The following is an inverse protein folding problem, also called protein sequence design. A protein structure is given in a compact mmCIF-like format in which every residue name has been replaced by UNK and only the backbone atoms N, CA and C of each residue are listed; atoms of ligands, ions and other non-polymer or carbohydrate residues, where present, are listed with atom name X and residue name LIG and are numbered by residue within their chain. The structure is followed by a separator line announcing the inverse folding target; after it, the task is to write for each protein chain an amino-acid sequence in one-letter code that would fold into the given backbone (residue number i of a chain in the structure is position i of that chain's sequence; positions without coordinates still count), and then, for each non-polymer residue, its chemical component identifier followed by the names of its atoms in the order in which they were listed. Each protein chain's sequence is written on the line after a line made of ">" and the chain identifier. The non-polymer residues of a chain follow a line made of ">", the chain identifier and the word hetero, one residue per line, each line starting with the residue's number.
data_IF_490710694216
#
_entry.id   IF_490710694216
#
_cell.length_a   1.000
_cell.length_b   1.000
_cell.length_c   1.000
_cell.angle_alpha   90.00
_cell.angle_beta   90.00
_cell.angle_gamma   90.00
#
_symmetry.space_group_name_H-M   'P 1'
#
loop_
_entity.id
_entity.type
_entity.pdbx_description
1 polymer ?
#
# COMPACT_ATOMS: atom_id res chain seq x y z
N UNK A 1 -21.21 55.26 26.76
CA UNK A 1 -20.45 54.42 27.61
C UNK A 1 -21.28 53.04 28.11
N UNK A 2 -22.30 53.26 28.46
CA UNK A 2 -23.34 52.22 28.39
C UNK A 2 -23.61 51.71 27.36
N UNK A 3 -24.06 52.28 26.11
CA UNK A 3 -24.72 51.20 25.09
C UNK A 3 -23.34 50.18 24.44
N UNK A 4 -21.82 50.35 24.35
CA UNK A 4 -20.82 49.87 23.52
C UNK A 4 -20.64 48.74 24.66
N UNK A 5 -21.14 48.59 26.00
CA UNK A 5 -20.88 47.67 27.11
C UNK A 5 -22.05 46.66 26.88
N UNK A 6 -23.18 47.26 26.47
CA UNK A 6 -24.28 46.49 26.11
C UNK A 6 -24.32 45.93 24.74
N UNK A 7 -23.79 45.87 23.95
CA UNK A 7 -23.82 45.62 22.46
C UNK A 7 -23.05 45.09 22.52
N UNK A 8 -21.52 44.90 22.77
CA UNK A 8 -20.42 43.56 23.60
C UNK A 8 -21.17 42.09 24.25
N UNK A 9 -21.78 42.80 25.50
CA UNK A 9 -22.49 41.41 26.32
C UNK A 9 -23.49 41.05 25.21
N UNK A 10 -24.62 41.80 24.46
CA UNK A 10 -25.23 40.89 23.59
C UNK A 10 -24.52 40.16 22.25
N UNK A 11 -23.16 40.82 22.20
CA UNK A 11 -22.59 39.71 20.78
C UNK A 11 -21.91 38.61 21.31
N UNK A 12 -21.55 38.90 22.28
CA UNK A 12 -20.96 37.77 23.35
C UNK A 12 -21.92 36.76 23.43
N UNK A 13 -22.63 37.15 23.99
CA UNK A 13 -24.14 36.06 24.79
C UNK A 13 -24.58 35.14 22.97
N UNK A 14 -24.92 35.99 21.79
CA UNK A 14 -25.46 35.56 20.37
C UNK A 14 -23.73 34.35 20.05
N UNK A 15 -22.48 34.98 20.47
CA UNK A 15 -21.46 33.91 19.79
C UNK A 15 -21.33 32.34 21.16
N UNK A 16 -21.94 32.94 22.16
CA UNK A 16 -21.63 31.79 23.13
C UNK A 16 -22.75 30.82 22.52
N UNK A 17 -24.08 31.42 22.44
CA UNK A 17 -25.07 30.32 22.45
C UNK A 17 -24.85 30.17 20.78
N UNK A 18 -24.62 30.46 19.65
CA UNK A 18 -23.80 30.15 18.23
C UNK A 18 -23.20 28.97 18.44
N UNK A 19 -21.77 29.02 19.19
CA UNK A 19 -21.03 28.33 19.74
C UNK A 19 -21.58 26.46 20.63
N UNK A 20 -22.93 27.16 21.11
CA UNK A 20 -23.50 26.25 21.93
C UNK A 20 -24.86 24.79 20.89
N UNK A 21 -24.90 25.63 19.80
CA UNK A 21 -26.14 24.98 19.17
C UNK A 21 -25.02 24.51 17.78
N UNK A 22 -24.41 24.81 17.38
CA UNK A 22 -23.79 24.34 15.95
C UNK A 22 -22.89 23.07 16.34
N UNK A 23 -22.35 23.57 17.23
CA UNK A 23 -21.29 22.49 18.01
C UNK A 23 -21.25 20.96 18.42
N UNK A 24 -22.78 20.69 18.73
CA UNK A 24 -23.07 19.48 19.47
C UNK A 24 -24.42 18.91 18.82
N UNK A 25 -24.92 18.98 17.82
CA UNK A 25 -26.09 18.56 16.93
C UNK A 25 -25.59 18.19 15.72
N UNK A 26 -24.42 18.15 14.83
CA UNK A 26 -24.19 17.58 13.74
C UNK A 26 -22.99 15.76 14.20
N UNK A 27 -22.98 15.60 15.29
CA UNK A 27 -22.53 14.41 15.95
C UNK A 27 -22.96 13.26 16.07
N UNK A 28 -24.92 14.38 16.46
CA UNK A 28 -25.54 13.35 16.89
C UNK A 28 -26.50 13.23 15.53
N UNK A 29 -26.67 14.31 14.33
CA UNK A 29 -26.97 13.89 13.01
C UNK A 29 -26.50 13.01 11.97
N UNK A 30 -25.04 13.18 12.17
CA UNK A 30 -24.31 12.56 11.80
C UNK A 30 -24.33 10.88 12.21
N UNK A 31 -24.28 10.49 13.81
CA UNK A 31 -24.55 9.25 13.83
C UNK A 31 -25.90 8.85 13.74
N UNK A 32 -26.94 9.83 13.76
CA UNK A 32 -28.25 9.27 13.30
C UNK A 32 -28.53 9.00 12.01
N UNK A 33 -27.72 9.57 11.05
CA UNK A 33 -27.30 8.74 9.76
C UNK A 33 -26.48 7.77 9.65
N UNK A 34 -25.97 7.43 10.22
CA UNK A 34 -24.87 6.37 10.22
C UNK A 34 -26.24 4.96 10.94
N UNK A 35 -27.02 5.83 11.66
CA UNK A 35 -27.51 4.36 12.54
C UNK A 35 -28.70 4.13 11.56
N UNK A 36 -29.04 5.17 10.57
CA UNK A 36 -30.17 4.73 9.47
C UNK A 36 -29.88 4.56 8.68
N UNK A 37 -28.66 4.70 8.02
CA UNK A 37 -27.23 3.58 6.71
C UNK A 37 -27.78 2.10 6.91
N UNK A 38 -26.98 1.81 9.02
CA UNK A 38 -27.30 0.47 9.10
C UNK A 38 -28.48 0.00 9.13
N UNK A 39 -29.64 0.65 9.55
CA UNK A 39 -30.74 0.28 9.16
C UNK A 39 -31.33 -0.31 8.20
N UNK A 40 -31.41 0.43 7.38
CA UNK A 40 -31.62 1.01 5.49
C UNK A 40 -31.06 -0.55 4.90
N UNK A 41 -29.55 -1.10 5.03
CA UNK A 41 -28.96 -1.87 4.99
C UNK A 41 -29.92 -3.05 6.01
N UNK A 42 -30.13 -3.28 7.01
CA UNK A 42 -30.58 -4.31 7.75
C UNK A 42 -32.39 -4.51 6.94
N UNK A 43 -32.96 -3.80 6.60
CA UNK A 43 -34.54 -3.88 5.80
C UNK A 43 -34.25 -4.13 4.46
N UNK A 44 -33.21 -3.76 3.43
CA UNK A 44 -33.11 -3.94 2.72
C UNK A 44 -32.25 -5.53 2.23
N UNK A 45 -31.94 -5.62 3.31
CA UNK A 45 -31.11 -7.55 2.86
C UNK A 45 -32.30 -8.69 3.97
N UNK A 46 -33.32 -7.66 4.63
CA UNK A 46 -34.02 -8.69 5.40
C UNK A 46 -35.84 -8.33 4.87
N UNK A 47 -36.00 -7.54 3.72
CA UNK A 47 -37.59 -7.74 3.30
C UNK A 47 -37.79 -9.12 2.28
N UNK A 48 -38.82 -10.23 2.54
CA UNK A 48 -38.89 -11.16 1.86
C UNK A 48 -40.05 -10.20 1.01
N UNK A 49 -39.11 -10.37 -0.67
CA UNK A 49 -40.23 -9.92 -1.94
C UNK A 49 -40.74 -11.81 -1.68
N UNK A 50 -42.12 -11.58 -2.04
CA UNK A 50 -43.27 -13.19 -1.59
C UNK A 50 -42.30 -13.78 -2.73
N UNK A 51 -42.47 -15.38 -2.60
CA UNK A 51 -42.22 -16.64 -2.84
C UNK A 51 -41.27 -16.54 -4.23
N UNK A 52 -40.03 -17.03 -3.50
CA UNK A 52 -40.06 -18.66 -3.95
C UNK A 52 -38.05 -18.61 -4.02
N UNK A 53 -37.64 -19.63 -3.19
CA UNK A 53 -36.72 -20.45 -2.69
C UNK A 53 -35.35 -19.51 -2.64
N UNK A 54 -35.12 -19.91 -1.15
CA UNK A 54 -33.61 -19.70 -0.71
C UNK A 54 -32.46 -19.96 -1.24
N UNK A 55 -32.51 -19.41 -2.21
CA UNK A 55 -30.47 -19.18 -2.25
C UNK A 55 -30.28 -18.09 -0.98
N UNK A 56 -29.40 -18.56 -0.32
CA UNK A 56 -28.70 -17.44 0.48
C UNK A 56 -28.05 -16.29 -0.28
N UNK A 57 -28.50 -15.59 -0.81
CA UNK A 57 -27.62 -14.21 -1.18
C UNK A 57 -26.50 -13.63 -0.51
N UNK A 58 -25.30 -13.78 -1.14
CA UNK A 58 -23.75 -13.55 -0.46
C UNK A 58 -24.01 -12.18 0.26
N UNK A 59 -24.21 -12.26 1.46
CA UNK A 59 -24.06 -10.88 2.10
C UNK A 59 -22.41 -10.08 1.74
N UNK A 60 -23.09 -8.98 1.08
CA UNK A 60 -21.88 -8.68 0.57
C UNK A 60 -21.24 -7.84 1.60
N UNK A 61 -19.90 -8.30 1.86
CA UNK A 61 -18.77 -7.57 3.04
C UNK A 61 -18.91 -5.90 2.45
N UNK A 62 -18.82 -4.73 3.68
CA UNK A 62 -18.75 -3.61 3.79
C UNK A 62 -17.44 -3.21 3.44
N UNK A 63 -17.45 -2.28 3.25
CA UNK A 63 -15.72 -1.83 2.91
C UNK A 63 -15.36 -1.52 4.13
N UNK A 64 -13.77 -1.38 3.77
CA UNK A 64 -13.01 -1.27 5.44
C UNK A 64 -13.18 0.48 5.21
N UNK A 65 -13.17 0.70 6.33
CA UNK A 65 -13.07 2.14 6.83
C UNK A 65 -11.83 2.63 6.33
N UNK A 66 -11.57 4.64 5.84
CA UNK A 66 -10.28 4.77 5.92
C UNK A 66 -9.96 6.16 6.88
N UNK A 67 -9.07 5.61 7.79
CA UNK A 67 -8.29 6.75 8.32
C UNK A 67 -7.48 8.27 8.25
N UNK A 68 -6.88 8.36 7.44
CA UNK A 68 -6.20 9.11 6.76
C UNK A 68 -5.11 9.66 6.96
N UNK A 69 -4.60 8.00 6.35
CA UNK A 69 -3.18 7.58 6.31
C UNK A 69 -2.73 8.19 5.27
N UNK A 70 -1.64 9.17 5.34
CA UNK A 70 -0.86 9.93 4.32
C UNK A 70 0.34 8.34 3.19
N UNK A 71 -0.25 7.70 2.73
CA UNK A 71 0.01 6.03 1.94
C UNK A 71 -0.59 6.11 0.59
N UNK A 72 -0.39 6.24 -0.66
CA UNK A 72 -0.84 6.21 -1.74
C UNK A 72 -1.91 4.71 -1.34
N UNK A 73 -1.13 3.84 -1.07
CA UNK A 73 -2.00 2.27 -1.37
C UNK A 73 -3.23 2.27 -0.69
N UNK A 74 -3.37 2.92 0.72
CA UNK A 74 -4.34 2.75 1.52
C UNK A 74 -5.52 3.79 1.15
N UNK A 75 -5.13 4.73 0.44
CA UNK A 75 -6.24 5.70 -0.35
C UNK A 75 -6.85 5.07 -1.55
N UNK A 76 -5.81 4.38 -1.96
CA UNK A 76 -6.43 4.02 -3.62
C UNK A 76 -6.92 2.70 -3.48
N UNK A 77 -6.74 1.64 -2.38
CA UNK A 77 -7.18 0.55 -2.22
C UNK A 77 -8.99 0.99 -1.77
N UNK A 78 -9.14 2.23 -0.39
CA UNK A 78 -9.98 2.48 -0.26
C UNK A 78 -11.13 2.97 -1.16
N UNK A 79 -10.47 3.55 -2.12
CA UNK A 79 -11.39 4.19 -3.04
C UNK A 79 -11.94 3.21 -4.09
N UNK A 80 -11.04 2.51 -4.60
CA UNK A 80 -11.32 1.45 -5.07
C UNK A 80 -12.67 0.27 -4.55
N UNK A 81 -12.50 -0.25 -3.53
CA UNK A 81 -13.37 -1.00 -2.29
C UNK A 81 -14.67 -0.15 -2.30
N UNK A 82 -15.07 1.06 -2.16
CA UNK A 82 -15.70 1.95 -2.26
C UNK A 82 -16.60 2.06 -3.45
N UNK A 83 -16.10 2.42 -4.55
CA UNK A 83 -16.52 1.52 -5.83
C UNK A 83 -17.16 0.60 -6.66
N UNK A 84 -16.34 -0.84 -6.47
CA UNK A 84 -16.66 -1.92 -6.07
C UNK A 84 -18.08 -2.13 -5.08
N UNK A 85 -18.29 -1.36 -4.20
CA UNK A 85 -19.13 -1.24 -3.22
C UNK A 85 -20.43 -0.85 -4.06
N UNK A 86 -20.22 0.55 -4.36
CA UNK A 86 -21.46 1.24 -5.81
C UNK A 86 -22.06 0.98 -6.07
N UNK A 87 -20.89 -0.17 -7.58
CA UNK A 87 -21.33 -1.36 -8.24
C UNK A 87 -21.99 -2.27 -7.78
N UNK A 88 -22.04 -2.70 -6.72
CA UNK A 88 -22.89 -4.23 -6.19
C UNK A 88 -23.94 -3.51 -5.93
N UNK A 89 -23.97 -2.53 -5.15
CA UNK A 89 -25.23 -2.01 -5.10
C UNK A 89 -26.33 -0.97 -5.68
N UNK A 90 -25.65 -1.24 -6.57
CA UNK A 90 -26.12 -0.06 -7.66
C UNK A 90 -26.95 1.05 -7.34
N UNK A 91 -25.82 1.97 -6.83
CA UNK A 91 -26.11 3.44 -6.41
C UNK A 91 -25.68 4.34 -7.81
N UNK A 92 -26.46 4.87 -8.05
CA UNK A 92 -26.26 5.57 -9.42
C UNK A 92 -26.43 6.78 -9.02
N UNK A 93 -26.95 7.73 -7.87
CA UNK A 93 -26.62 9.22 -8.00
C UNK A 93 -25.18 9.40 -7.15
N UNK A 94 -25.06 10.21 -7.77
CA UNK A 94 -23.52 10.81 -7.49
C UNK A 94 -23.50 11.46 -6.26
N UNK A 95 -24.40 12.38 -5.48
CA UNK A 95 -24.90 12.68 -3.87
C UNK A 95 -24.85 11.70 -3.15
N UNK A 96 -25.59 10.53 -3.16
CA UNK A 96 -25.63 9.10 -2.74
C UNK A 96 -24.43 8.69 -2.79
N UNK A 97 -23.25 8.85 -3.75
CA UNK A 97 -22.21 8.23 -3.40
C UNK A 97 -21.20 8.82 -2.95
N UNK A 98 -21.23 10.32 -2.60
CA UNK A 98 -20.36 10.91 -1.99
C UNK A 98 -20.89 11.09 -0.37
N UNK A 99 -22.17 10.89 -0.09
CA UNK A 99 -22.83 11.00 1.01
C UNK A 99 -22.18 9.57 1.68
N UNK A 100 -22.23 8.21 1.18
CA UNK A 100 -22.31 7.15 1.57
C UNK A 100 -20.57 7.13 1.76
N UNK A 101 -19.69 7.80 0.59
CA UNK A 101 -18.56 6.92 0.95
C UNK A 101 -17.93 7.70 2.16
N UNK A 102 -18.10 8.87 2.23
CA UNK A 102 -18.01 9.80 3.61
C UNK A 102 -18.29 9.54 4.93
N UNK A 103 -19.54 8.38 5.08
CA UNK A 103 -19.78 7.65 6.14
C UNK A 103 -18.53 6.30 6.28
N UNK A 104 -17.33 6.29 5.21
CA UNK A 104 -16.77 5.54 5.74
C UNK A 104 -15.13 5.76 6.21
N UNK A 105 -15.06 7.27 6.39
CA UNK A 105 -14.17 7.74 7.15
C UNK A 105 -14.07 7.84 8.16
N UNK A 106 -12.76 7.73 8.72
CA UNK A 106 -13.06 7.89 10.17
C UNK A 106 -11.24 8.27 11.08
N UNK A 107 -10.89 8.92 11.53
CA UNK A 107 -9.76 9.24 12.03
C UNK A 107 -9.24 10.81 11.83
N UNK A 108 -8.40 10.89 10.91
CA UNK A 108 -7.92 12.35 10.29
C UNK A 108 -8.77 12.74 8.76
N UNK A 109 -8.85 11.31 8.42
CA UNK A 109 -10.07 11.77 7.44
C UNK A 109 -11.33 12.19 7.62
N UNK A 110 -11.90 11.92 8.74
CA UNK A 110 -13.54 12.43 9.52
C UNK A 110 -12.90 13.37 9.57
N UNK A 111 -12.19 14.11 10.33
CA UNK A 111 -11.93 15.53 10.91
C UNK A 111 -11.50 16.34 9.02
N UNK A 112 -10.91 16.03 8.31
CA UNK A 112 -10.41 16.82 7.25
C UNK A 112 -12.29 16.57 6.37
N UNK A 113 -13.08 15.68 6.37
CA UNK A 113 -14.12 15.50 5.58
C UNK A 113 -15.36 16.73 6.65
N UNK A 114 -14.96 17.04 7.67
CA UNK A 114 -15.21 17.87 8.41
C UNK A 114 -15.45 19.46 7.87
N UNK A 115 -14.31 19.52 8.19
CA UNK A 115 -13.96 20.88 7.44
C UNK A 115 -14.66 21.64 6.15
N UNK A 116 -14.21 19.98 5.41
CA UNK A 116 -14.80 20.20 3.59
C UNK A 116 -16.43 20.21 3.90
N UNK A 117 -17.28 19.74 4.67
CA UNK A 117 -18.32 20.11 4.56
C UNK A 117 -18.61 21.06 4.87
N UNK A 118 -18.15 22.39 6.38
CA UNK A 118 -18.05 23.38 6.29
C UNK A 118 -17.76 24.28 5.02
N UNK A 119 -16.87 24.00 4.05
CA UNK A 119 -16.07 24.80 3.21
C UNK A 119 -17.43 25.11 2.30
N UNK A 120 -18.40 23.82 2.43
CA UNK A 120 -19.41 23.43 1.09
C UNK A 120 -20.68 24.06 1.65
N UNK A 121 -21.14 24.23 2.91
CA UNK A 121 -22.47 25.05 3.17
C UNK A 121 -22.31 26.34 3.04
N UNK A 122 -20.74 26.94 3.67
CA UNK A 122 -20.66 28.15 2.87
C UNK A 122 -20.60 28.45 1.56
N UNK A 123 -20.33 27.60 0.79
CA UNK A 123 -20.32 27.53 -0.41
C UNK A 123 -18.94 27.83 -1.42
N UNK A 124 -17.66 27.84 -0.48
CA UNK A 124 -16.21 28.14 -0.96
C UNK A 124 -16.14 26.76 -1.15
N UNK A 125 -16.50 25.76 -1.32
CA UNK A 125 -16.22 24.00 -1.92
C UNK A 125 -17.34 23.67 -2.65
N UNK A 126 -17.10 22.81 -3.69
CA UNK A 126 -18.27 21.70 -4.35
C UNK A 126 -17.37 20.33 -4.14
N UNK A 127 -18.18 19.84 -3.77
CA UNK A 127 -17.90 18.33 -3.26
C UNK A 127 -18.95 17.69 -3.65
N UNK A 128 -19.81 17.47 -4.80
CA UNK A 128 -20.81 16.93 -5.26
C UNK A 128 -20.51 15.77 -5.89
N UNK A 129 -19.94 15.12 -6.94
CA UNK A 129 -19.61 13.91 -7.36
C UNK A 129 -18.47 13.09 -6.60
N UNK A 130 -18.51 12.04 -6.97
CA UNK A 130 -17.33 11.36 -6.48
C UNK A 130 -16.29 11.46 -7.11
N UNK A 131 -15.93 11.29 -8.00
CA UNK A 131 -14.89 11.68 -9.42
C UNK A 131 -14.14 13.25 -8.66
N UNK A 132 -14.98 14.24 -7.84
CA UNK A 132 -14.55 15.47 -7.33
C UNK A 132 -13.49 14.69 -5.90
N UNK A 133 -14.70 14.46 -5.07
CA UNK A 133 -14.05 13.45 -3.79
C UNK A 133 -13.04 12.65 -3.79
N UNK A 134 -12.70 12.04 -5.19
CA UNK A 134 -11.57 11.22 -5.14
C UNK A 134 -10.88 11.92 -5.66
N UNK A 135 -10.77 13.19 -6.06
CA UNK A 135 -9.26 14.00 -6.45
C UNK A 135 -9.03 14.58 -5.02
N UNK A 136 -10.24 15.09 -4.06
CA UNK A 136 -9.80 16.04 -3.11
C UNK A 136 -9.45 15.28 -2.04
N UNK A 137 -9.96 13.68 -1.78
CA UNK A 137 -9.20 12.79 -0.90
C UNK A 137 -7.36 12.46 -1.19
N UNK A 138 -7.48 12.09 -3.40
CA UNK A 138 -5.92 12.12 -3.98
C UNK A 138 -5.03 13.77 -3.66
N UNK A 139 -5.71 14.09 -2.94
CA UNK A 139 -4.81 15.70 -3.33
C UNK A 139 -4.61 15.48 -1.53
N UNK A 140 -5.32 15.36 -0.71
CA UNK A 140 -4.93 15.72 0.54
C UNK A 140 -4.16 14.80 1.30
N UNK A 141 -4.43 13.23 0.87
CA UNK A 141 -3.63 12.41 1.54
C UNK A 141 -3.11 11.64 0.63
N UNK A 142 -2.63 11.60 -0.70
CA UNK A 142 -1.68 11.19 -1.42
C UNK A 142 -0.23 12.28 -1.12
N UNK A 143 1.07 11.36 -0.97
CA UNK A 143 2.46 11.72 -0.95
C UNK A 143 2.72 12.14 -2.11
N UNK A 144 3.13 13.72 -2.13
CA UNK A 144 3.29 14.22 -3.57
C UNK A 144 4.55 13.68 -4.53
N UNK A 145 5.44 12.70 -3.72
CA UNK A 145 6.00 11.92 -4.42
C UNK A 145 6.41 10.87 -4.74
N UNK A 146 5.23 9.48 -4.66
CA UNK A 146 5.11 8.27 -4.54
C UNK A 146 5.58 7.61 -5.69
N UNK A 147 5.11 8.09 -6.88
CA UNK A 147 5.78 7.52 -7.92
C UNK A 147 7.04 7.44 -8.59
N UNK A 148 7.64 8.83 -8.05
CA UNK A 148 8.94 9.48 -8.22
C UNK A 148 10.11 8.77 -7.28
N UNK A 149 9.61 8.62 -5.82
CA UNK A 149 10.18 7.67 -5.02
C UNK A 149 10.53 6.19 -5.19
N UNK A 150 9.44 5.74 -5.77
CA UNK A 150 9.58 4.16 -6.17
C UNK A 150 10.00 4.15 -7.64
N UNK A 151 10.42 4.77 -8.22
CA UNK A 151 11.20 4.94 -9.39
C UNK A 151 13.01 5.11 -9.08
N UNK A 152 12.91 5.81 -8.35
CA UNK A 152 14.34 6.32 -7.37
C UNK A 152 14.60 4.73 -6.79
N UNK A 153 13.72 4.11 -5.77
CA UNK A 153 13.58 2.86 -5.34
C UNK A 153 13.95 1.91 -6.04
N UNK A 154 13.16 1.63 -7.25
CA UNK A 154 13.56 0.87 -8.37
C UNK A 154 15.26 0.82 -8.76
N UNK A 155 15.60 2.17 -9.41
CA UNK A 155 16.86 2.13 -9.45
C UNK A 155 18.15 1.24 -8.88
N UNK A 156 17.85 1.05 -7.39
CA UNK A 156 18.76 1.07 -6.36
C UNK A 156 18.22 -0.34 -5.70
N UNK A 157 16.62 -0.80 -6.63
CA UNK A 157 16.47 -2.28 -6.50
C UNK A 157 17.27 -3.35 -6.98
N UNK A 158 18.14 -3.87 -6.06
CA UNK A 158 18.93 -5.08 -6.58
C UNK A 158 18.77 -6.12 -5.63
N UNK A 159 19.06 -7.61 -6.17
CA UNK A 159 19.31 -8.75 -5.61
C UNK A 159 20.52 -8.72 -4.71
N UNK A 160 20.55 -8.75 -3.69
CA UNK A 160 21.67 -8.72 -2.67
C UNK A 160 21.43 -9.67 -1.30
N UNK A 161 20.34 -10.35 -0.94
CA UNK A 161 19.62 -11.37 -0.29
C UNK A 161 19.48 -12.54 -0.71
N UNK A 162 18.20 -12.99 -0.58
CA UNK A 162 17.26 -14.15 -1.10
C UNK A 162 16.70 -13.52 -2.36
N UNK A 163 16.52 -14.32 -3.09
CA UNK A 163 15.76 -13.97 -4.52
C UNK A 163 14.07 -13.92 -4.15
N UNK A 164 13.50 -14.26 -3.17
CA UNK A 164 12.05 -14.34 -3.27
C UNK A 164 12.00 -12.61 -2.76
N UNK A 165 13.01 -12.27 -1.51
CA UNK A 165 12.80 -10.58 -1.13
C UNK A 165 13.16 -9.79 -1.87
N UNK A 166 13.75 -10.03 -3.00
CA UNK A 166 13.90 -9.07 -4.11
C UNK A 166 12.70 -9.03 -5.09
N UNK A 167 12.56 -10.40 -5.42
CA UNK A 167 10.84 -10.29 -6.46
C UNK A 167 10.07 -9.81 -5.83
N UNK A 168 9.94 -9.94 -4.29
CA UNK A 168 8.71 -8.97 -3.33
C UNK A 168 9.01 -7.59 -3.61
N UNK A 169 10.24 -7.57 -3.22
CA UNK A 169 10.50 -5.49 -3.27
C UNK A 169 9.95 -4.79 -4.54
N UNK A 170 10.99 -5.92 -6.14
CA UNK A 170 10.46 -5.30 -7.13
C UNK A 170 9.10 -5.50 -7.22
N UNK A 171 8.54 -6.07 -7.18
CA UNK A 171 7.00 -6.28 -7.60
C UNK A 171 5.95 -5.41 -7.02
N UNK A 172 6.30 -5.01 -5.19
CA UNK A 172 5.55 -3.72 -5.08
C UNK A 172 6.46 -2.80 -5.49
N UNK A 173 7.65 -2.35 -6.06
CA UNK A 173 7.45 -0.60 -6.31
C UNK A 173 6.34 -0.90 -7.65
N UNK A 174 6.34 -1.79 -8.60
CA UNK A 174 5.65 -1.96 -9.91
C UNK A 174 4.12 -1.77 -9.35
N UNK A 175 3.86 -2.35 -8.25
CA UNK A 175 2.28 -1.49 -8.00
C UNK A 175 2.04 -0.16 -7.72
N UNK A 176 3.30 0.69 -7.85
CA UNK A 176 3.42 2.09 -7.22
C UNK A 176 3.99 2.96 -9.04
N UNK A 177 4.45 1.98 -9.75
CA UNK A 177 4.89 2.71 -11.33
C UNK A 177 3.82 1.79 -12.37
N UNK A 178 2.62 2.69 -12.44
CA UNK A 178 1.80 2.05 -13.19
C UNK A 178 2.27 1.84 -15.04
N UNK A 179 2.55 3.12 -15.25
CA UNK A 179 2.94 3.96 -16.80
C UNK A 179 3.93 3.17 -17.00
N UNK A 180 4.99 2.22 -16.35
CA UNK A 180 5.73 1.38 -17.01
C UNK A 180 5.76 0.66 -18.24
N UNK A 181 6.26 0.54 -18.94
CA UNK A 181 6.42 -0.54 -20.07
C UNK A 181 6.28 -2.21 -19.95
N UNK A 182 5.77 -3.29 -20.16
CA UNK A 182 6.15 -4.06 -19.69
C UNK A 182 7.44 -5.00 -20.11
N UNK A 183 7.86 -4.51 -21.35
CA UNK A 183 9.56 -4.81 -21.56
C UNK A 183 10.59 -3.97 -20.98
N UNK A 184 10.54 -2.97 -20.64
CA UNK A 184 10.60 -2.10 -19.29
C UNK A 184 11.32 -2.35 -18.11
N UNK A 185 9.88 -3.01 -17.71
CA UNK A 185 9.56 -4.26 -16.30
C UNK A 185 10.37 -5.01 -16.17
N UNK A 186 10.13 -5.92 -17.28
CA UNK A 186 11.57 -7.03 -17.73
C UNK A 186 12.83 -6.16 -17.31
N UNK A 187 13.29 -5.50 -18.48
CA UNK A 187 14.84 -4.77 -18.42
C UNK A 187 15.10 -4.56 -17.00
N UNK A 188 14.24 -3.76 -16.11
CA UNK A 188 15.08 -3.57 -14.74
C UNK A 188 14.95 -4.59 -13.82
N UNK A 189 13.72 -5.79 -14.05
CA UNK A 189 14.03 -6.41 -13.53
C UNK A 189 15.39 -7.54 -13.81
N UNK A 190 15.81 -7.80 -14.37
CA UNK A 190 17.06 -9.10 -15.15
C UNK A 190 18.01 -7.98 -14.66
N UNK A 191 18.02 -6.70 -14.80
CA UNK A 191 19.30 -5.70 -14.54
C UNK A 191 19.55 -5.93 -12.60
N UNK A 192 18.58 -6.03 -11.77
CA UNK A 192 18.44 -6.28 -10.45
C UNK A 192 18.81 -7.33 -10.16
N UNK A 193 19.01 -8.23 -11.19
CA UNK A 193 19.57 -9.66 -10.47
C UNK A 193 20.53 -9.79 -10.41
N UNK A 194 21.54 -10.64 -9.23
CA UNK A 194 22.62 -11.27 -9.77
C UNK A 194 22.93 -12.29 -10.65
N UNK A 195 24.32 -11.88 -11.09
CA UNK A 195 24.60 -12.58 -12.36
C UNK A 195 24.77 -13.81 -12.43
N UNK A 196 24.18 -14.59 -11.26
CA UNK A 196 24.18 -16.20 -11.63
C UNK A 196 22.63 -16.35 -11.64
N UNK A 197 21.54 -15.95 -11.39
CA UNK A 197 20.31 -15.70 -11.22
C UNK A 197 19.91 -14.84 -12.49
N UNK A 198 20.62 -14.44 -13.36
CA UNK A 198 20.39 -13.49 -15.02
C UNK A 198 20.40 -14.57 -15.61
N UNK A 199 21.64 -15.43 -15.58
CA UNK A 199 22.05 -16.15 -16.18
C UNK A 199 21.29 -17.39 -16.41
N UNK A 200 20.61 -18.25 -15.10
CA UNK A 200 20.02 -18.91 -15.35
C UNK A 200 18.77 -18.77 -15.91
N UNK A 201 18.13 -17.17 -15.53
CA UNK A 201 16.39 -17.00 -15.92
C UNK A 201 17.29 -16.80 -17.78
N UNK A 202 17.70 -16.83 -17.75
CA UNK A 202 18.63 -16.49 -19.78
C UNK A 202 18.56 -18.15 -20.20
N UNK A 203 19.13 -18.93 -19.59
CA UNK A 203 19.07 -20.34 -19.57
C UNK A 203 17.91 -20.37 -20.16
N UNK A 204 16.99 -20.44 -18.92
CA UNK A 204 15.56 -20.79 -19.20
C UNK A 204 14.55 -19.89 -20.40
N UNK A 205 15.02 -18.79 -20.83
CA UNK A 205 14.62 -18.48 -21.92
C UNK A 205 13.62 -17.53 -21.49
N UNK A 206 12.98 -16.93 -20.23
CA UNK A 206 11.83 -15.93 -19.71
C UNK A 206 11.72 -14.73 -21.00
N UNK A 207 10.68 -14.52 -21.45
CA UNK A 207 10.58 -13.37 -22.00
C UNK A 207 9.48 -12.72 -21.55
N UNK A 208 9.31 -12.64 -20.40
CA UNK A 208 7.72 -11.44 -19.82
C UNK A 208 8.10 -11.61 -18.09
N UNK A 209 7.75 -10.48 -17.57
CA UNK A 209 7.81 -10.54 -16.20
C UNK A 209 7.31 -11.26 -15.10
N UNK A 210 6.66 -12.08 -15.42
CA UNK A 210 6.10 -12.93 -14.77
C UNK A 210 6.47 -14.04 -14.57
N UNK A 211 7.18 -14.57 -16.33
CA UNK A 211 7.73 -16.00 -16.31
C UNK A 211 9.19 -15.79 -15.34
N UNK A 212 9.62 -14.78 -15.66
CA UNK A 212 10.68 -14.40 -14.92
C UNK A 212 10.49 -14.11 -13.35
N UNK A 213 9.87 -13.76 -12.76
CA UNK A 213 9.47 -14.42 -11.30
C UNK A 213 9.25 -15.57 -11.09
N UNK A 214 8.34 -16.13 -11.67
CA UNK A 214 7.74 -17.22 -11.13
C UNK A 214 9.39 -18.52 -11.48
N UNK A 215 9.73 -18.46 -12.85
CA UNK A 215 11.11 -18.96 -12.40
C UNK A 215 12.32 -18.44 -11.36
N UNK A 216 12.57 -16.90 -11.11
CA UNK A 216 13.50 -16.72 -10.02
C UNK A 216 13.04 -17.25 -8.99
N UNK A 217 11.47 -17.21 -8.54
CA UNK A 217 11.19 -17.66 -6.93
C UNK A 217 11.35 -19.51 -7.00
N UNK A 218 11.65 -19.91 -8.06
CA UNK A 218 11.79 -21.49 -8.19
C UNK A 218 13.35 -21.41 -8.04
N UNK A 219 14.20 -20.49 -8.12
CA UNK A 219 15.48 -20.72 -7.73
C UNK A 219 15.40 -20.62 -5.94
N UNK A 220 15.31 -21.53 -5.49
CA UNK A 220 15.96 -21.92 -4.14
C UNK A 220 17.22 -21.72 -3.99
N UNK A 221 17.61 -20.53 -2.65
CA UNK A 221 18.78 -19.85 -2.97
C UNK A 221 20.17 -21.01 -2.68
N UNK A 222 20.25 -20.42 -3.95
CA UNK A 222 21.21 -21.51 -4.20
C UNK A 222 23.11 -21.60 -4.01
N UNK A 223 22.67 -20.96 -2.56
CA UNK A 223 23.69 -20.72 -1.32
C UNK A 223 24.31 -22.33 -0.72
N UNK A 224 23.51 -22.96 -0.78
CA UNK A 224 24.64 -24.22 -0.34
C UNK A 224 25.62 -23.92 -1.60
N UNK A 225 26.62 -23.30 -1.00
CA UNK A 225 28.49 -23.35 -1.45
C UNK A 225 28.40 -24.63 -1.75
N UNK A 226 29.32 -25.33 -3.43
CA UNK A 226 29.29 -26.86 -3.33
C UNK A 226 30.10 -26.97 -2.75
N UNK A 227 29.67 -27.92 -1.37
CA UNK A 227 30.89 -28.59 -0.66
C UNK A 227 31.68 -29.15 -1.60
N UNK A 228 32.66 -28.90 -1.65
CA UNK A 228 34.39 -29.73 -1.75
C UNK A 228 34.17 -31.05 -1.55
N UNK A 229 33.81 -32.24 -2.39
CA UNK A 229 34.45 -33.04 -1.91
C UNK A 229 35.25 -33.25 -0.99
N UNK A 230 35.23 -34.33 0.32
CA UNK A 230 36.28 -33.95 1.36
C UNK A 230 37.47 -35.01 1.22
N UNK A 231 37.56 -35.03 -0.43
CA UNK A 231 39.20 -35.51 -0.65
C UNK A 231 40.39 -34.90 -1.45
N UNK A 232 40.77 -33.82 -1.05
CA UNK A 232 41.66 -33.16 -1.77
C UNK A 232 42.57 -32.45 -0.20
N UNK A 233 41.71 -32.15 1.20
CA UNK A 233 42.40 -31.50 1.81
C UNK A 233 43.95 -32.02 2.21
N UNK A 234 44.52 -33.48 1.96
CA UNK A 234 45.50 -34.49 2.50
C UNK A 234 46.26 -34.59 1.51
N UNK A 235 46.21 -33.80 0.51
CA UNK A 235 47.65 -34.01 -0.59
C UNK A 235 48.92 -33.22 -0.63
N UNK A 236 49.26 -32.03 -0.16
CA UNK A 236 49.74 -31.03 -0.03
C UNK A 236 51.10 -30.64 1.18
N UNK A 237 49.90 -31.47 2.34
CA UNK A 237 51.08 -31.47 3.38
C UNK A 237 51.79 -32.30 3.26
N UNK A 238 52.18 -33.83 2.66
CA UNK A 238 52.90 -34.96 3.07
C UNK A 238 54.12 -34.56 1.96
N UNK A 239 54.13 -33.65 1.28
CA UNK A 239 55.19 -33.38 -0.02
C UNK A 239 56.30 -32.45 0.70
N UNK A 240 55.78 -31.49 1.88
CA UNK A 240 56.75 -30.74 2.22
C UNK A 240 57.41 -31.28 3.29
N UNK A 241 57.64 -32.41 3.81
CA UNK A 241 58.58 -32.69 5.06
C UNK A 241 59.51 -34.02 4.72
N UNK A 242 59.38 -34.30 3.08
CA UNK A 242 60.27 -35.12 2.62
C UNK A 242 61.36 -34.51 1.63
N UNK A 243 61.28 -33.12 1.51
CA UNK A 243 62.06 -32.68 0.73
C UNK A 243 63.60 -31.47 2.30
N UNK A 244 62.94 -31.55 3.48
CA UNK A 244 63.34 -30.86 4.25
C UNK A 244 64.72 -31.75 5.36
N UNK A 245 64.64 -33.05 4.79
CA UNK A 245 65.99 -33.93 5.59
C UNK A 245 67.05 -34.26 4.70
N UNK A 246 66.94 -33.53 3.65
CA UNK A 246 67.64 -34.43 2.47
C UNK A 246 68.68 -33.25 2.03
N UNK A 247 69.28 -32.22 2.85
CA UNK A 247 70.53 -31.46 2.81
C UNK A 247 70.66 -30.78 4.64
N UNK A 248 71.75 -31.91 4.84
CA UNK A 248 72.69 -31.19 5.84
C UNK A 248 74.13 -31.92 5.72
N UNK A 249 74.95 -31.75 4.65
CA UNK A 249 76.04 -31.61 4.35
C UNK A 249 76.88 -30.69 5.37
N UNK A 250 77.62 -31.51 6.45
CA UNK A 250 78.42 -30.64 7.53
C UNK A 250 79.77 -30.35 6.84
N UNK A 251 80.22 -29.17 6.97
CA UNK A 251 81.26 -28.33 6.75
C UNK A 251 82.55 -29.65 7.22
N UNK A 252 83.69 -30.03 7.10
CA UNK A 252 84.88 -30.91 7.69
C UNK A 252 85.37 -29.78 8.07
N UNK A 253 86.10 -29.61 9.27
CA UNK A 253 86.98 -29.09 10.19
C UNK A 253 88.04 -30.09 10.29
N UNK A 254 89.15 -30.03 9.61
CA UNK A 254 90.47 -30.37 9.32
C UNK A 254 91.81 -29.55 9.03
N UNK A 255 92.59 -29.02 10.07
CA UNK A 255 93.98 -29.97 10.57
C UNK A 255 94.88 -29.39 9.67
#
# INVERSE_FOLDING_TARGET
>A
MEWEGRFQELQDRVEHHARHVEGRDWESKFQELQDRVKLLNHVVVNTPAGGAEHASRPRMPEPKSYGGARDAKEVENFLFDIEQYFRAIRVDSEATKVSMATMYLVGDAKLWWQKKYVEIEDGSCIINTWDILKRELKSQFFPENTAFNSRKALLECKHTGLVREYCQAFSTLMLDISDMSAVDRLFFFMEGLKPWARTELNRRRVNNLNEAIIAAESLSDYNSKPQRPPSERKSKQKYWWQEARGSSTKPKLGQ
#
